data_IF_254849906371
#
_entry.id   IF_254849906371
#
_cell.length_a   1.000
_cell.length_b   1.000
_cell.length_c   1.000
_cell.angle_alpha   90.00
_cell.angle_beta   90.00
_cell.angle_gamma   90.00
#
_symmetry.space_group_name_H-M   'P 1'
#
loop_
_entity.id
_entity.type
_entity.pdbx_description
1 polymer ?
#
# COMPACT_ATOMS: atom_id res chain seq x y z
N UNK A 1 18.72 -7.59 -15.27
CA UNK A 1 19.88 -7.23 -14.23
C UNK A 1 20.55 -6.84 -13.29
N UNK A 2 19.92 -6.89 -12.14
CA UNK A 2 20.50 -7.04 -10.72
C UNK A 2 21.58 -7.67 -10.47
N UNK A 3 21.88 -9.35 -11.04
CA UNK A 3 22.73 -10.35 -11.17
C UNK A 3 23.94 -9.76 -11.78
N UNK A 4 24.15 -9.11 -12.77
CA UNK A 4 25.91 -8.75 -13.50
C UNK A 4 25.62 -7.07 -13.08
N UNK A 5 24.97 -6.41 -11.90
CA UNK A 5 25.42 -5.40 -11.42
C UNK A 5 26.73 -6.05 -10.13
N UNK A 6 25.96 -6.90 -9.17
CA UNK A 6 26.54 -7.80 -8.22
C UNK A 6 27.63 -8.13 -8.33
N UNK A 7 27.87 -8.98 -9.51
CA UNK A 7 28.75 -9.99 -10.10
C UNK A 7 30.11 -8.55 -10.66
N UNK A 8 30.02 -7.52 -11.47
CA UNK A 8 30.63 -6.68 -11.59
C UNK A 8 31.54 -6.10 -10.18
N UNK A 9 30.35 -5.68 -9.29
CA UNK A 9 30.86 -5.33 -7.82
C UNK A 9 31.94 -6.04 -7.20
N UNK A 10 31.69 -7.52 -7.31
CA UNK A 10 32.43 -8.79 -6.77
C UNK A 10 34.02 -8.33 -7.60
N UNK A 11 33.70 -8.45 -9.22
CA UNK A 11 34.83 -9.07 -9.81
C UNK A 11 35.91 -7.57 -9.27
N UNK A 12 34.79 -6.26 -8.77
CA UNK A 12 35.90 -5.15 -8.90
C UNK A 12 36.52 -5.21 -7.79
N UNK A 13 36.07 -6.08 -6.48
CA UNK A 13 36.50 -5.98 -5.18
C UNK A 13 37.61 -7.07 -4.95
N UNK A 14 37.41 -8.08 -5.98
CA UNK A 14 38.48 -9.51 -5.79
C UNK A 14 39.88 -9.06 -6.57
N UNK A 15 39.34 -7.95 -7.58
CA UNK A 15 40.70 -7.71 -8.66
C UNK A 15 41.40 -6.55 -7.18
N UNK A 16 41.00 -5.78 -6.43
CA UNK A 16 41.63 -4.51 -5.77
C UNK A 16 42.34 -5.57 -4.32
N UNK A 17 41.55 -6.01 -4.03
CA UNK A 17 41.89 -7.30 -3.18
C UNK A 17 43.27 -7.60 -3.33
N UNK A 18 43.63 -8.67 -4.63
CA UNK A 18 44.70 -8.71 -5.00
C UNK A 18 45.79 -7.92 -5.42
N UNK A 19 45.55 -6.47 -5.44
CA UNK A 19 46.67 -5.58 -5.55
C UNK A 19 47.21 -5.20 -4.37
N UNK A 20 46.03 -4.71 -3.39
CA UNK A 20 46.77 -4.92 -2.13
C UNK A 20 47.45 -5.71 -1.17
N UNK A 21 46.77 -6.70 -1.25
CA UNK A 21 47.89 -7.99 -0.81
C UNK A 21 49.32 -8.48 -0.97
N UNK A 22 49.51 -8.36 -2.44
CA UNK A 22 50.83 -8.76 -3.40
C UNK A 22 51.82 -7.19 -3.04
N UNK A 23 50.98 -6.38 -2.90
CA UNK A 23 52.21 -5.39 -2.13
C UNK A 23 52.58 -5.30 -0.76
N UNK A 24 52.19 -6.30 -0.25
CA UNK A 24 52.88 -6.24 1.56
C UNK A 24 53.64 -7.63 1.89
N UNK A 25 54.37 -8.27 0.84
CA UNK A 25 55.39 -8.98 0.68
C UNK A 25 56.34 -8.27 0.31
N UNK A 26 56.57 -7.46 -0.53
CA UNK A 26 58.01 -6.67 -1.03
C UNK A 26 58.52 -5.74 0.38
N UNK A 27 57.92 -5.42 1.39
CA UNK A 27 58.55 -4.71 2.38
C UNK A 27 59.35 -5.23 3.76
N UNK A 28 59.57 -6.70 4.01
CA UNK A 28 59.80 -7.56 4.63
C UNK A 28 61.53 -7.71 4.65
N UNK A 29 61.91 -7.23 3.25
CA UNK A 29 63.33 -7.62 3.00
C UNK A 29 64.22 -6.04 3.27
N UNK A 30 65.12 -6.76 4.52
CA UNK A 30 66.17 -5.48 4.72
C UNK A 30 67.48 -5.66 3.78
N UNK A 31 66.92 -4.39 2.90
CA UNK A 31 68.03 -4.17 2.21
C UNK A 31 68.79 -3.38 2.40
N UNK A 32 70.02 -3.22 3.03
CA UNK A 32 70.75 -2.63 2.88
C UNK A 32 71.57 -1.02 1.98
N UNK A 33 70.43 -1.10 0.88
CA UNK A 33 70.51 -0.41 -0.32
C UNK A 33 69.85 0.88 -0.89
N UNK A 34 68.60 1.18 0.50
CA UNK A 34 67.50 1.51 -0.07
C UNK A 34 68.33 3.34 -0.17
N UNK A 35 68.37 4.29 -0.77
CA UNK A 35 68.62 5.51 -0.55
C UNK A 35 68.20 6.51 -0.23
N UNK A 36 68.61 7.53 0.66
CA UNK A 36 67.76 8.29 1.16
C UNK A 36 66.81 9.02 0.48
N UNK A 37 67.18 8.99 -0.63
CA UNK A 37 66.29 9.59 -1.97
C UNK A 37 64.94 9.01 -2.34
N UNK A 38 65.11 7.52 -2.23
CA UNK A 38 64.21 6.72 -2.55
C UNK A 38 62.66 6.50 -1.07
N UNK A 39 63.58 6.48 0.16
CA UNK A 39 62.77 6.74 1.41
C UNK A 39 61.88 8.18 1.36
N UNK A 40 62.69 9.26 0.87
CA UNK A 40 61.75 10.29 0.72
C UNK A 40 60.54 10.02 -0.13
N UNK A 41 61.13 9.78 -1.44
CA UNK A 41 59.74 9.20 -2.32
C UNK A 41 58.75 8.32 -1.92
N UNK A 42 58.86 7.51 -1.28
CA UNK A 42 58.07 6.47 -0.38
C UNK A 42 57.13 7.45 0.66
N UNK A 43 58.09 8.13 1.13
CA UNK A 43 57.18 8.86 2.57
C UNK A 43 55.97 9.73 1.96
N UNK A 44 56.36 10.83 1.60
CA UNK A 44 55.75 11.89 0.26
C UNK A 44 54.28 11.11 -0.69
N UNK A 45 54.78 9.91 -1.04
CA UNK A 45 53.49 8.62 -1.72
C UNK A 45 52.72 8.31 -0.56
N UNK A 46 52.92 8.23 0.71
CA UNK A 46 52.01 7.34 1.81
C UNK A 46 51.57 8.43 2.03
N UNK A 47 52.24 9.93 2.30
CA UNK A 47 51.52 11.33 3.13
C UNK A 47 50.13 11.25 2.14
N UNK A 48 51.04 11.45 0.86
CA UNK A 48 49.51 11.46 -0.58
C UNK A 48 48.47 10.99 -0.11
N UNK A 49 48.78 9.22 -0.01
CA UNK A 49 47.64 8.11 0.37
C UNK A 49 47.16 8.73 1.56
N UNK A 50 47.14 9.12 3.00
CA UNK A 50 46.83 9.46 3.42
C UNK A 50 46.26 10.38 3.23
N UNK A 51 46.45 11.78 2.81
CA UNK A 51 45.34 12.85 2.75
C UNK A 51 44.18 12.25 1.99
N UNK A 52 44.63 11.63 0.68
CA UNK A 52 43.42 10.84 -0.33
C UNK A 52 42.52 10.17 0.82
N UNK A 53 43.22 8.82 1.79
CA UNK A 53 42.11 8.33 2.96
C UNK A 53 41.66 9.03 3.50
N UNK A 54 42.10 10.31 4.18
CA UNK A 54 41.16 11.25 5.34
C UNK A 54 40.35 11.83 4.43
N UNK A 55 40.14 12.57 3.35
CA UNK A 55 39.36 12.63 2.00
C UNK A 55 38.34 11.67 1.71
N UNK A 56 38.92 10.62 1.37
CA UNK A 56 37.26 9.99 1.29
C UNK A 56 36.62 9.41 2.71
N UNK A 57 37.28 9.40 3.84
CA UNK A 57 36.39 9.21 4.94
C UNK A 57 35.48 10.72 5.11
N UNK A 58 36.07 11.50 5.14
CA UNK A 58 35.41 12.45 5.62
C UNK A 58 34.09 13.11 4.44
N UNK A 59 34.21 12.54 3.00
CA UNK A 59 33.71 12.30 1.97
C UNK A 59 31.92 11.74 2.49
N UNK A 60 32.64 9.96 2.79
CA UNK A 60 31.82 9.08 3.22
C UNK A 60 30.83 9.40 4.49
N UNK A 61 31.47 10.21 5.59
CA UNK A 61 30.96 10.93 6.77
C UNK A 61 29.81 11.79 6.51
N UNK A 62 30.11 12.51 5.46
CA UNK A 62 28.95 13.59 5.51
C UNK A 62 28.23 13.02 4.28
N UNK A 63 28.43 11.64 3.58
CA UNK A 63 27.27 11.38 3.16
C UNK A 63 26.40 10.84 3.75
N UNK A 64 26.84 10.61 4.65
CA UNK A 64 26.43 9.20 5.69
C UNK A 64 24.81 10.20 6.82
N UNK A 65 25.40 11.31 6.90
CA UNK A 65 24.80 11.91 7.81
C UNK A 65 24.02 12.66 6.62
N UNK A 66 23.78 12.80 5.40
CA UNK A 66 22.93 13.30 4.39
C UNK A 66 21.87 12.10 4.70
N UNK A 67 22.24 10.78 4.82
CA UNK A 67 20.99 9.98 4.88
C UNK A 67 20.31 9.12 6.12
N UNK A 68 21.33 9.52 7.08
CA UNK A 68 20.54 9.88 8.42
C UNK A 68 19.41 10.75 8.70
N UNK A 69 19.39 11.94 8.08
CA UNK A 69 18.42 12.78 7.75
C UNK A 69 17.22 12.15 6.74
N UNK A 70 17.98 11.74 5.88
CA UNK A 70 16.81 11.29 4.72
C UNK A 70 15.61 9.74 5.55
N UNK A 71 16.89 9.16 6.35
CA UNK A 71 16.39 7.84 7.14
C UNK A 71 15.16 8.69 8.29
N UNK A 72 15.45 9.64 8.86
CA UNK A 72 14.65 9.97 9.83
C UNK A 72 12.97 10.65 9.30
N UNK A 73 13.79 11.29 8.32
CA UNK A 73 12.23 11.73 7.40
C UNK A 73 11.31 10.86 7.22
N UNK A 74 11.89 9.62 6.39
CA UNK A 74 11.59 8.77 6.04
C UNK A 74 10.43 7.60 7.02
N UNK A 75 11.61 7.87 8.62
CA UNK A 75 10.47 6.89 9.16
C UNK A 75 9.08 7.99 10.03
N UNK A 76 9.36 9.27 10.15
CA UNK A 76 8.80 9.84 10.47
C UNK A 76 7.23 10.27 9.25
N UNK A 77 7.84 9.61 8.07
CA UNK A 77 6.59 9.39 6.96
C UNK A 77 5.95 8.40 7.07
N UNK A 78 6.63 7.18 7.38
CA UNK A 78 6.11 6.45 7.61
C UNK A 78 5.09 5.68 8.77
N UNK A 79 5.53 6.59 10.39
CA UNK A 79 4.78 6.47 11.16
C UNK A 79 3.27 7.51 11.35
N UNK A 80 3.51 8.43 10.31
CA UNK A 80 2.22 9.48 10.13
C UNK A 80 1.36 8.47 8.92
N UNK A 81 1.64 7.38 8.13
CA UNK A 81 1.23 6.72 7.51
C UNK A 81 0.10 5.70 8.07
N UNK A 82 1.28 4.90 8.94
CA UNK A 82 0.54 4.03 10.16
C UNK A 82 -0.61 4.78 10.80
N UNK A 83 -0.41 5.90 11.36
CA UNK A 83 -1.62 6.36 12.09
C UNK A 83 -3.25 6.91 10.93
N UNK A 84 -2.38 7.42 9.77
CA UNK A 84 -3.62 7.49 8.74
C UNK A 84 -4.14 5.82 8.66
N UNK A 85 -3.41 5.11 8.14
CA UNK A 85 -3.78 3.18 8.02
C UNK A 85 -5.11 2.93 9.61
N UNK A 86 -4.70 3.53 10.98
CA UNK A 86 -5.24 3.07 12.00
C UNK A 86 -6.72 3.72 12.04
N UNK A 87 -6.19 4.98 11.87
CA UNK A 87 -7.53 6.04 11.73
C UNK A 87 -8.65 5.23 10.60
N UNK A 88 -8.00 4.97 9.08
CA UNK A 88 -8.64 4.57 8.19
C UNK A 88 -9.69 3.19 8.94
N UNK A 89 -8.74 2.11 9.74
CA UNK A 89 -9.15 1.16 9.69
C UNK A 89 -9.99 1.16 10.85
N UNK A 90 -10.47 2.00 12.05
CA UNK A 90 -11.49 2.49 13.27
C UNK A 90 -12.59 2.80 11.83
N UNK A 91 -12.74 3.99 11.40
CA UNK A 91 -13.65 4.39 10.14
C UNK A 91 -13.83 2.97 8.89
N UNK A 92 -13.48 2.35 8.93
CA UNK A 92 -13.53 0.99 8.37
C UNK A 92 -14.50 -0.01 8.96
N UNK A 93 -14.16 0.09 10.34
CA UNK A 93 -14.94 -0.44 11.26
C UNK A 93 -16.86 -0.02 11.54
N UNK A 94 -16.72 1.34 11.58
CA UNK A 94 -17.71 2.11 11.73
C UNK A 94 -18.82 2.00 10.34
N UNK A 95 -18.39 2.27 9.48
CA UNK A 95 -18.81 1.72 8.33
C UNK A 95 -19.28 0.41 7.66
N UNK A 96 -18.65 -0.42 8.19
CA UNK A 96 -18.88 -1.59 8.31
C UNK A 96 -20.37 -2.20 8.94
N UNK A 97 -20.56 -1.34 10.30
CA UNK A 97 -21.62 -1.58 11.34
C UNK A 97 -22.54 -0.61 10.00
N UNK A 98 -22.39 0.48 9.60
CA UNK A 98 -23.45 1.20 9.04
C UNK A 98 -23.88 -0.02 7.89
N UNK A 99 -23.01 -0.44 7.14
CA UNK A 99 -24.02 -1.39 6.49
C UNK A 99 -24.67 -2.39 6.55
N UNK A 100 -24.14 -2.98 7.59
CA UNK A 100 -25.22 -3.89 8.22
C UNK A 100 -26.53 -3.08 8.56
N UNK A 101 -26.56 -2.48 9.16
CA UNK A 101 -27.75 -1.84 8.91
C UNK A 101 -28.80 -1.56 8.04
N UNK A 102 -27.71 -0.78 6.77
CA UNK A 102 -28.49 -0.62 5.64
C UNK A 102 -29.11 -2.43 4.68
N UNK A 103 -27.84 -3.02 5.04
CA UNK A 103 -28.41 -4.65 4.70
C UNK A 103 -29.53 -5.20 5.04
N UNK A 104 -29.75 -4.81 6.24
CA UNK A 104 -30.83 -5.14 7.86
C UNK A 104 -32.41 -4.30 6.90
N UNK A 105 -32.30 -2.90 6.51
CA UNK A 105 -33.09 -2.16 6.29
C UNK A 105 -33.61 -2.66 4.67
N UNK A 106 -32.59 -2.63 3.51
CA UNK A 106 -32.67 -3.31 2.48
C UNK A 106 -33.45 -4.87 2.54
N UNK A 107 -33.41 -6.00 3.41
CA UNK A 107 -34.08 -7.02 3.76
C UNK A 107 -35.22 -7.03 3.85
N UNK A 108 -35.65 -5.53 4.37
CA UNK A 108 -37.02 -5.72 5.18
C UNK A 108 -38.05 -4.92 4.20
N UNK A 109 -37.41 -4.48 3.10
CA UNK A 109 -37.87 -3.71 1.89
C UNK A 109 -38.28 -4.87 1.12
N UNK A 110 -37.01 -5.70 0.94
CA UNK A 110 -37.28 -6.67 -0.08
C UNK A 110 -38.45 -7.55 0.31
N UNK A 111 -38.49 -7.85 1.80
CA UNK A 111 -39.79 -8.45 2.67
C UNK A 111 -41.26 -8.55 2.16
N UNK A 112 -41.36 -6.81 2.12
CA UNK A 112 -42.36 -6.06 2.15
C UNK A 112 -42.70 -6.13 0.34
N UNK A 113 -41.86 -6.08 -0.03
CA UNK A 113 -41.89 -6.60 -1.90
C UNK A 113 -42.36 -7.46 -2.17
N UNK A 114 -42.14 -8.55 -1.29
CA UNK A 114 -42.54 -10.16 -1.86
C UNK A 114 -43.70 -10.17 -1.04
N UNK A 115 -44.13 -9.98 0.10
CA UNK A 115 -45.47 -9.99 0.24
C UNK A 115 -46.70 -9.17 -0.54
N UNK A 116 -45.81 -7.69 -1.01
CA UNK A 116 -47.11 -7.24 -1.70
C UNK A 116 -47.38 -7.64 -3.01
N UNK A 117 -46.13 -8.31 -3.42
CA UNK A 117 -46.61 -8.77 -4.90
C UNK A 117 -46.96 -9.97 -4.77
N UNK A 118 -46.93 -10.92 -3.64
CA UNK A 118 -47.68 -12.24 -3.50
C UNK A 118 -49.12 -12.12 -3.46
N UNK A 119 -50.01 -10.89 -2.76
CA UNK A 119 -50.66 -9.87 -2.42
C UNK A 119 -51.10 -9.68 -4.18
N UNK A 120 -50.83 -9.36 -4.55
CA UNK A 120 -51.28 -9.10 -6.07
C UNK A 120 -51.51 -10.52 -6.86
N UNK A 121 -50.38 -11.12 -6.67
CA UNK A 121 -50.12 -12.43 -7.80
C UNK A 121 -51.50 -13.46 -7.38
N UNK A 122 -51.91 -13.57 -5.94
CA UNK A 122 -52.60 -14.24 -5.60
C UNK A 122 -54.26 -13.74 -6.11
N UNK A 123 -54.65 -11.87 -6.11
CA UNK A 123 -55.68 -11.78 -6.70
C UNK A 123 -55.56 -11.78 -8.34
N UNK A 124 -54.37 -11.34 -9.34
CA UNK A 124 -54.53 -11.60 -10.14
C UNK A 124 -54.80 -13.04 -10.84
N UNK A 125 -54.46 -14.06 -10.34
CA UNK A 125 -54.67 -15.81 -10.23
C UNK A 125 -56.23 -15.96 -9.68
N UNK A 126 -56.57 -15.47 -8.97
CA UNK A 126 -58.10 -15.85 -8.75
C UNK A 126 -59.00 -14.92 -9.56
N UNK A 127 -58.58 -13.45 -9.67
CA UNK A 127 -59.61 -12.99 -11.15
C UNK A 127 -59.36 -14.19 -12.19
N UNK A 128 -58.44 -14.47 -12.76
CA UNK A 128 -57.95 -15.61 -13.90
C UNK A 128 -58.68 -17.19 -13.95
N UNK A 129 -58.37 -17.68 -12.52
CA UNK A 129 -59.40 -18.83 -12.01
C UNK A 129 -60.66 -18.95 -12.05
N UNK A 130 -61.41 -17.60 -11.59
CA UNK A 130 -62.84 -17.69 -11.08
C UNK A 130 -63.40 -17.22 -12.63
N UNK A 131 -62.56 -17.49 -13.69
CA UNK A 131 -62.29 -18.63 -14.76
C UNK A 131 -63.84 -18.01 -15.32
N UNK A 132 -64.40 -16.56 -15.64
CA UNK A 132 -66.01 -16.14 -16.55
C UNK A 132 -65.11 -14.71 -16.82
N UNK A 133 -65.06 -13.61 -17.77
CA UNK A 133 -64.83 -11.97 -17.85
C UNK A 133 -66.08 -11.59 -17.36
N UNK A 134 -66.63 -12.21 -16.62
CA UNK A 134 -67.89 -11.65 -15.90
C UNK A 134 -68.26 -10.74 -14.91
N UNK A 135 -66.91 -10.11 -14.34
CA UNK A 135 -66.88 -9.13 -13.73
C UNK A 135 -68.09 -7.78 -14.26
N UNK A 136 -68.12 -7.69 -15.87
CA UNK A 136 -69.02 -7.02 -16.35
C UNK A 136 -70.26 -7.92 -16.36
N UNK A 137 -70.54 -9.41 -16.49
CA UNK A 137 -71.80 -9.90 -15.92
C UNK A 137 -72.59 -9.85 -14.42
N UNK A 138 -71.48 -9.78 -13.57
CA UNK A 138 -72.19 -9.24 -12.56
C UNK A 138 -72.52 -7.68 -12.18
N UNK A 139 -72.38 -7.30 -12.76
CA UNK A 139 -72.46 -5.56 -13.04
C UNK A 139 -73.88 -6.16 -13.98
N UNK A 140 -74.10 -6.84 -14.73
CA UNK A 140 -75.32 -7.23 -15.60
C UNK A 140 -76.15 -8.00 -15.67
N UNK A 141 -76.12 -8.56 -14.40
CA UNK A 141 -77.33 -9.42 -13.28
C UNK A 141 -78.11 -8.85 -12.17
N UNK A 142 -78.07 -7.50 -11.75
CA UNK A 142 -78.12 -7.19 -10.78
C UNK A 142 -79.87 -7.83 -10.30
N UNK A 143 -80.26 -7.79 -8.61
CA UNK A 143 -81.40 -8.04 -8.53
C UNK A 143 -82.09 -6.94 -8.09
N UNK A 144 -81.88 -5.76 -8.62
CA UNK A 144 -82.36 -4.30 -7.87
C UNK A 144 -81.70 -3.31 -8.73
N UNK A 145 -81.48 -2.11 -8.79
CA UNK A 145 -81.01 -0.91 -8.75
C UNK A 145 -79.65 -0.48 -7.90
N UNK A 146 -80.20 -0.78 -6.50
CA UNK A 146 -79.59 -1.02 -5.53
C UNK A 146 -78.57 -1.83 -5.35
N UNK A 147 -78.45 -2.92 -6.02
CA UNK A 147 -77.82 -4.40 -5.92
C UNK A 147 -76.62 -3.71 -6.74
N UNK A 148 -77.00 -3.28 -7.65
CA UNK A 148 -75.91 -2.25 -8.87
C UNK A 148 -75.15 -2.20 -8.45
N UNK A 149 -75.91 -1.07 -7.68
CA UNK A 149 -75.04 0.44 -7.37
C UNK A 149 -74.23 -0.10 -6.19
N UNK A 150 -74.35 -1.12 -4.98
CA UNK A 150 -73.50 -1.49 -4.16
C UNK A 150 -72.42 -2.60 -4.87
N UNK A 151 -72.57 -3.35 -6.01
CA UNK A 151 -71.39 -4.15 -6.49
C UNK A 151 -70.96 -2.92 -7.28
N UNK A 152 -70.91 -2.14 -7.63
CA UNK A 152 -70.44 -1.08 -8.48
C UNK A 152 -69.61 -0.41 -7.45
N UNK A 153 -69.52 0.00 -6.24
CA UNK A 153 -68.95 0.69 -5.37
C UNK A 153 -67.83 -0.22 -4.89
N UNK A 154 -68.54 -1.48 -4.59
CA UNK A 154 -67.27 -2.59 -4.32
C UNK A 154 -65.85 -3.02 -5.57
N UNK A 155 -66.86 -2.86 -6.46
CA UNK A 155 -65.65 -2.72 -7.41
C UNK A 155 -64.90 -2.12 -7.67
N UNK A 156 -65.50 -0.49 -7.56
CA UNK A 156 -64.69 0.82 -7.51
C UNK A 156 -63.68 0.88 -7.13
N UNK A 157 -64.10 -0.07 -5.65
CA UNK A 157 -63.09 0.14 -4.24
C UNK A 157 -62.02 -1.05 -4.36
N UNK A 158 -62.22 -2.15 -5.09
CA UNK A 158 -61.41 -3.11 -5.48
C UNK A 158 -60.26 -2.88 -5.93
N UNK A 159 -60.75 -2.14 -7.49
CA UNK A 159 -59.83 -1.28 -8.47
C UNK A 159 -58.76 -0.58 -7.68
N UNK A 160 -59.49 0.33 -7.17
CA UNK A 160 -58.12 1.34 -6.56
C UNK A 160 -57.53 0.67 -5.29
N UNK A 161 -57.59 -0.21 -4.75
CA UNK A 161 -56.96 -0.76 -3.98
C UNK A 161 -55.88 -1.54 -4.58
N UNK A 162 -56.26 -2.50 -5.57
CA UNK A 162 -55.45 -2.81 -6.68
C UNK A 162 -54.23 -1.83 -7.02
N UNK A 163 -55.26 -0.90 -7.77
CA UNK A 163 -54.09 0.41 -8.61
C UNK A 163 -52.75 1.30 -7.69
N UNK A 164 -53.75 0.80 -5.86
CA UNK A 164 -52.58 1.15 -4.84
C UNK A 164 -51.67 0.32 -4.83
N UNK A 165 -51.76 -1.07 -4.59
CA UNK A 165 -50.77 -2.66 -4.55
C UNK A 165 -49.84 -1.91 -5.89
N UNK A 166 -50.35 -1.82 -6.87
CA UNK A 166 -49.08 -1.84 -8.02
C UNK A 166 -48.41 -0.42 -7.56
N UNK A 167 -49.01 0.45 -7.23
CA UNK A 167 -48.15 1.63 -6.84
C UNK A 167 -47.13 1.82 -5.91
N UNK A 168 -47.49 0.75 -4.64
CA UNK A 168 -46.43 0.37 -3.26
C UNK A 168 -45.20 -0.04 -3.85
N UNK A 169 -45.57 -1.37 -4.90
CA UNK A 169 -44.43 -2.39 -5.41
C UNK A 169 -43.68 -1.79 -6.34
N UNK A 170 -44.02 -0.83 -7.14
CA UNK A 170 -42.98 0.42 -7.95
C UNK A 170 -42.13 1.18 -7.17
N UNK A 171 -42.50 1.43 -6.14
CA UNK A 171 -41.97 2.03 -5.40
C UNK A 171 -41.13 1.33 -4.16
N UNK A 172 -41.87 0.70 -3.75
CA UNK A 172 -40.71 -0.68 -3.30
C UNK A 172 -39.03 -1.18 -3.68
N UNK A 173 -39.87 -1.24 -4.92
CA UNK A 173 -38.91 -1.83 -6.28
C UNK A 173 -37.73 -1.01 -6.42
N UNK A 174 -38.46 0.39 -6.94
CA UNK A 174 -37.42 1.50 -6.87
C UNK A 174 -36.48 1.68 -5.48
N UNK A 175 -36.96 1.76 -4.24
CA UNK A 175 -36.31 1.72 -3.05
C UNK A 175 -35.02 0.53 -2.52
N UNK A 176 -35.69 -0.66 -3.32
CA UNK A 176 -34.86 -1.73 -2.68
C UNK A 176 -33.77 -1.56 -3.88
N UNK A 177 -33.89 -1.24 -5.19
CA UNK A 177 -32.68 -0.77 -6.17
C UNK A 177 -32.10 0.02 -5.21
N UNK A 178 -32.17 1.21 -5.18
CA UNK A 178 -31.63 2.40 -4.71
C UNK A 178 -30.65 2.15 -3.44
N UNK A 179 -30.93 1.28 -2.80
CA UNK A 179 -30.58 1.00 -1.11
C UNK A 179 -29.98 0.01 -1.84
N UNK A 180 -29.83 -0.69 -2.63
CA UNK A 180 -28.27 -1.76 -3.37
C UNK A 180 -27.28 -1.10 -4.19
N UNK A 181 -27.33 -0.20 -4.80
CA UNK A 181 -26.97 0.35 -5.76
C UNK A 181 -25.93 0.86 -4.49
N UNK A 182 -26.27 1.93 -3.43
CA UNK A 182 -25.94 2.37 -2.29
C UNK A 182 -24.72 1.53 -1.40
N UNK A 183 -25.33 0.69 -1.32
CA UNK A 183 -24.32 0.03 -0.42
C UNK A 183 -23.45 -1.11 -1.48
N UNK A 184 -23.61 -1.51 -2.27
CA UNK A 184 -22.64 -1.61 -3.30
C UNK A 184 -21.38 -0.20 -3.34
N UNK A 185 -21.87 0.42 -3.76
CA UNK A 185 -20.93 1.96 -3.96
C UNK A 185 -20.14 2.24 -2.94
N UNK A 186 -20.61 1.98 -1.33
CA UNK A 186 -20.06 1.82 -0.03
C UNK A 186 -19.09 1.22 0.39
N UNK A 187 -19.77 -0.16 -0.10
CA UNK A 187 -18.65 -1.49 -0.21
C UNK A 187 -17.49 -1.37 -0.88
N UNK A 188 -17.35 -0.70 -2.28
CA UNK A 188 -16.58 -0.16 -3.19
C UNK A 188 -15.16 0.69 -2.70
N UNK A 189 -15.96 1.69 -2.48
CA UNK A 189 -15.37 2.93 -1.81
C UNK A 189 -14.13 2.29 -0.83
N UNK A 190 -15.20 1.93 0.68
CA UNK A 190 -14.10 1.30 1.35
C UNK A 190 -13.28 0.31 1.27
N UNK A 191 -13.14 -0.89 0.22
CA UNK A 191 -12.05 -1.36 -0.43
C UNK A 191 -11.18 -0.55 -0.91
N UNK A 192 -11.50 0.52 -1.96
CA UNK A 192 -10.76 1.31 -2.66
C UNK A 192 -9.84 2.16 -1.43
N UNK A 193 -10.48 2.48 -0.78
CA UNK A 193 -9.45 3.58 0.50
C UNK A 193 -8.50 2.42 1.26
N UNK A 194 -8.85 1.48 1.81
CA UNK A 194 -8.09 0.38 1.90
C UNK A 194 -6.79 0.19 1.32
N UNK A 195 -7.54 -0.62 0.33
CA UNK A 195 -6.14 -0.45 -0.61
C UNK A 195 -5.10 0.20 -1.19
N UNK A 196 -5.72 1.90 -1.13
CA UNK A 196 -4.82 3.20 -1.62
C UNK A 196 -3.84 3.08 -0.40
N UNK A 197 -4.21 2.92 0.62
CA UNK A 197 -3.22 2.89 1.70
C UNK A 197 -2.06 2.41 2.38
N UNK A 198 -2.88 1.08 2.25
CA UNK A 198 -1.96 -0.20 2.10
C UNK A 198 -0.65 -0.14 1.26
N UNK A 199 -1.03 -0.07 -0.17
CA UNK A 199 -0.05 0.70 -1.54
C UNK A 199 0.77 1.67 -0.78
N UNK A 200 0.60 2.67 -0.65
CA UNK A 200 1.54 3.72 0.12
C UNK A 200 2.39 3.32 1.06
N UNK A 201 1.45 2.36 2.04
CA UNK A 201 2.55 1.75 3.12
C UNK A 201 4.01 0.88 2.94
N UNK A 202 3.34 0.25 2.30
CA UNK A 202 4.34 -0.74 1.30
C UNK A 202 5.53 -0.12 0.11
N UNK A 203 4.75 0.67 -0.51
CA UNK A 203 5.80 1.51 -1.23
C UNK A 203 7.06 2.46 0.01
N UNK A 204 6.74 2.89 0.90
CA UNK A 204 7.17 3.65 1.98
C UNK A 204 7.94 2.55 2.59
N UNK A 205 7.71 1.70 3.07
CA UNK A 205 8.71 0.73 3.65
C UNK A 205 9.27 0.32 2.85
N UNK A 206 9.20 0.02 1.58
CA UNK A 206 10.70 -0.58 0.43
C UNK A 206 11.50 0.50 0.29
N UNK A 207 10.90 1.52 0.51
CA UNK A 207 11.88 3.26 0.28
C UNK A 207 13.08 2.97 1.26
N UNK A 208 12.64 3.12 2.77
CA UNK A 208 13.19 3.02 3.74
C UNK A 208 14.11 2.01 3.92
N UNK A 209 13.80 0.89 3.60
CA UNK A 209 14.97 -0.38 3.01
C UNK A 209 15.70 -0.18 2.12
N UNK A 210 15.49 0.95 1.01
CA UNK A 210 16.93 1.51 0.24
C UNK A 210 17.83 2.11 0.88
N UNK A 211 17.09 2.94 1.37
CA UNK A 211 18.31 3.85 2.87
C UNK A 211 18.83 3.50 3.59
N UNK A 212 18.38 2.15 3.97
CA UNK A 212 18.61 1.36 5.62
C UNK A 212 20.49 0.83 4.26
N UNK A 213 19.97 0.07 3.42
CA UNK A 213 20.92 -0.47 2.45
C UNK A 213 21.76 0.67 2.03
N UNK A 214 21.93 1.92 1.75
CA UNK A 214 22.90 3.04 1.25
C UNK A 214 23.30 3.47 2.28
N UNK A 215 22.78 3.06 4.02
CA UNK A 215 23.04 3.39 5.26
C UNK A 215 24.40 2.53 5.57
N UNK A 216 23.92 1.13 5.49
CA UNK A 216 25.05 -0.33 5.74
C UNK A 216 26.25 -0.01 4.75
N UNK A 217 25.88 0.49 3.55
CA UNK A 217 26.86 0.84 2.90
C UNK A 217 27.95 1.53 2.95
N UNK A 218 27.58 3.01 3.10
CA UNK A 218 28.16 3.76 3.47
C UNK A 218 29.54 3.63 4.93
N UNK A 219 28.49 2.91 5.80
CA UNK A 219 29.48 2.36 6.91
C UNK A 219 30.46 1.50 6.71
N UNK A 220 30.37 0.61 6.21
CA UNK A 220 31.09 -0.16 5.81
C UNK A 220 32.50 0.72 5.18
N UNK A 221 32.09 1.30 4.22
CA UNK A 221 32.97 2.20 3.11
C UNK A 221 33.87 3.42 4.23
N UNK A 222 33.37 4.04 5.09
CA UNK A 222 34.05 4.34 6.37
C UNK A 222 35.01 3.93 7.13
N UNK A 223 34.43 2.50 7.41
CA UNK A 223 35.60 1.07 8.25
C UNK A 223 36.57 0.98 7.33
N UNK A 224 36.44 0.34 5.86
CA UNK A 224 37.40 0.76 5.21
C UNK A 224 38.54 1.49 5.13
N UNK A 225 38.38 2.89 5.43
CA UNK A 225 38.49 4.34 4.77
C UNK A 225 39.80 4.52 5.79
N UNK A 226 39.16 3.81 7.36
CA UNK A 226 39.43 4.08 8.67
C UNK A 226 40.93 3.02 8.71
N UNK A 227 40.41 1.63 8.16
CA UNK A 227 41.36 0.71 8.78
C UNK A 227 42.76 0.90 7.22
N UNK A 228 42.50 1.32 5.74
CA UNK A 228 43.32 1.95 5.20
C UNK A 228 44.13 3.05 5.81
N UNK A 229 43.67 4.06 6.85
CA UNK A 229 44.41 5.42 7.21
C UNK A 229 45.29 4.35 8.17
N UNK A 230 44.90 3.77 8.73
CA UNK A 230 45.73 3.14 10.06
C UNK A 230 47.02 2.36 9.51
N UNK A 231 46.45 1.27 8.45
CA UNK A 231 47.63 0.91 7.44
C UNK A 231 48.62 1.96 7.09
N UNK A 232 48.70 3.09 6.28
CA UNK A 232 49.21 3.85 6.14
C UNK A 232 50.44 4.93 6.72
N UNK A 233 49.59 5.28 8.13
CA UNK A 233 49.58 5.58 9.31
C UNK A 233 51.19 4.75 9.70
N UNK A 234 51.37 3.76 10.00
CA UNK A 234 52.41 2.49 10.50
C UNK A 234 53.25 2.70 9.62
N UNK A 235 52.63 3.01 8.22
CA UNK A 235 53.56 2.72 7.21
C UNK A 235 54.68 4.01 7.38
N UNK A 236 54.13 5.17 7.00
CA UNK A 236 54.64 6.46 7.73
C UNK A 236 56.16 6.10 8.36
N UNK A 237 55.51 5.68 9.71
CA UNK A 237 56.11 5.85 11.31
C UNK A 237 57.56 4.96 11.03
N UNK A 238 57.11 3.49 9.85
CA UNK A 238 58.28 2.59 9.51
C UNK A 238 59.37 3.46 9.04
N UNK A 239 58.73 4.09 8.05
CA UNK A 239 59.45 4.63 6.89
C UNK A 239 60.36 6.21 7.55
N UNK A 240 59.76 6.97 8.80
CA UNK A 240 60.38 7.72 9.48
C UNK A 240 61.54 6.95 10.43
N UNK A 241 61.11 5.93 11.10
CA UNK A 241 62.21 5.07 11.53
C UNK A 241 63.20 4.77 10.91
N UNK A 242 62.83 4.05 9.71
CA UNK A 242 64.26 3.92 8.48
C UNK A 242 65.22 5.11 8.51
N UNK A 243 63.99 6.12 8.37
CA UNK A 243 64.94 7.29 7.85
C UNK A 243 65.96 7.90 8.79
N UNK A 244 65.34 7.59 10.17
CA UNK A 244 66.48 8.20 11.27
C UNK A 244 67.83 7.42 11.29
N UNK A 245 67.25 6.17 11.38
CA UNK A 245 68.52 4.61 11.16
C UNK A 245 69.88 4.69 10.67
N UNK A 246 69.40 5.97 8.97
CA UNK A 246 70.71 5.80 8.26
C UNK A 246 70.96 7.08 8.33
#
# INVERSE_FOLDING_TARGET
>A
MKKKKKAKVYTFVISFILIATFSFQSVLAYSPQDSLKDLQQRKQEVQRRIKEAESKEHHYLTQLKVIEVELGKAQDQLNALHQERDDLNVRVVEARKELLSLESELAQVETELAEKTEILNERVAAIYKEGDPNYVGLLLEPKSLADFMNRWALMTRLAEQDARIVEEIRELKEEAQFRGERIEDKQQLLLKEKGRVEEVVQAAEVKKNEILAKYEEKRVLINEARQDLKALEAMEDELEARSRAI
#
